data_IF_423560376521
#
_entry.id   IF_423560376521
#
_cell.length_a   1.000
_cell.length_b   1.000
_cell.length_c   1.000
_cell.angle_alpha   90.00
_cell.angle_beta   90.00
_cell.angle_gamma   90.00
#
_symmetry.space_group_name_H-M   'P 1'
#
loop_
_entity.id
_entity.type
_entity.pdbx_description
1 polymer ?
#
# COMPACT_ATOMS: atom_id res chain seq x y z
N UNK A 1 -17.81 37.09 13.79
CA UNK A 1 -17.44 36.86 12.50
C UNK A 1 -17.40 34.87 12.23
N UNK A 2 -18.24 34.56 11.97
CA UNK A 2 -18.71 33.47 11.61
C UNK A 2 -17.49 32.68 10.33
N UNK A 3 -17.02 31.53 10.60
CA UNK A 3 -16.39 31.26 9.87
C UNK A 3 -17.00 30.60 8.70
N UNK A 4 -18.20 31.08 7.24
CA UNK A 4 -18.50 30.13 6.97
C UNK A 4 -17.58 28.93 6.17
N UNK A 5 -17.75 28.05 6.58
CA UNK A 5 -17.19 26.57 5.96
C UNK A 5 -17.64 26.68 4.73
N UNK A 6 -16.21 26.79 4.02
CA UNK A 6 -16.65 26.69 2.57
C UNK A 6 -17.32 25.40 2.03
N UNK A 7 -18.12 25.21 0.94
CA UNK A 7 -18.56 23.95 0.56
C UNK A 7 -17.00 22.86 0.25
N UNK A 8 -16.99 21.54 0.74
CA UNK A 8 -15.81 21.00 0.77
C UNK A 8 -16.03 20.60 -0.58
N UNK A 9 -14.27 21.47 -1.22
CA UNK A 9 -13.66 20.81 -2.27
C UNK A 9 -13.81 19.66 -2.11
N UNK A 10 -13.93 18.77 -2.87
CA UNK A 10 -14.27 17.40 -2.78
C UNK A 10 -12.70 16.69 -3.51
N UNK A 11 -12.42 15.98 -2.16
CA UNK A 11 -10.53 15.65 -2.12
C UNK A 11 -10.42 14.75 -3.62
N UNK A 12 -9.30 15.31 -4.38
CA UNK A 12 -8.62 15.12 -5.35
C UNK A 12 -7.76 13.65 -5.27
N UNK A 13 -8.02 13.06 -5.47
CA UNK A 13 -6.89 12.16 -4.93
C UNK A 13 -5.88 11.68 -6.17
N UNK A 14 -4.62 11.24 -6.62
CA UNK A 14 -4.17 10.70 -7.41
C UNK A 14 -5.00 9.77 -8.32
N UNK A 15 -4.42 9.41 -10.02
CA UNK A 15 -5.23 8.70 -10.73
C UNK A 15 -4.53 7.67 -9.94
N UNK A 16 -3.18 7.00 -9.97
CA UNK A 16 -2.15 5.82 -10.01
C UNK A 16 -1.35 6.57 -8.63
N UNK A 17 -1.29 5.47 -7.98
CA UNK A 17 0.11 5.85 -6.57
C UNK A 17 0.86 4.28 -7.51
N UNK A 18 2.00 4.82 -7.93
CA UNK A 18 3.06 3.54 -8.46
C UNK A 18 3.93 3.24 -7.75
N UNK A 19 4.21 2.03 -6.86
CA UNK A 19 5.20 1.00 -5.82
C UNK A 19 6.30 1.04 -6.94
N UNK A 20 7.70 1.20 -7.08
CA UNK A 20 8.73 0.87 -7.61
C UNK A 20 9.90 0.47 -6.78
N UNK A 21 10.39 -1.24 -7.54
CA UNK A 21 11.81 -1.69 -6.81
C UNK A 21 13.06 -0.97 -7.39
N UNK A 22 14.09 -0.66 -6.62
CA UNK A 22 15.28 -0.10 -7.50
C UNK A 22 15.67 -1.14 -8.27
N UNK A 23 16.25 -0.23 -9.04
CA UNK A 23 17.04 -1.10 -10.05
C UNK A 23 18.55 -2.38 -9.22
N UNK A 24 18.95 -3.85 -10.25
CA UNK A 24 19.54 -4.68 -9.52
C UNK A 24 21.03 -3.53 -8.76
N UNK A 25 21.42 -3.68 -7.99
CA UNK A 25 22.71 -3.44 -7.06
C UNK A 25 23.67 -4.03 -6.77
N UNK A 26 24.76 -3.96 -6.51
CA UNK A 26 25.98 -4.23 -6.58
C UNK A 26 25.68 -5.74 -5.39
N UNK A 27 25.24 -5.20 -4.11
CA UNK A 27 24.37 -5.72 -3.06
C UNK A 27 22.92 -6.98 -3.42
N UNK A 28 22.84 -6.99 -4.78
CA UNK A 28 21.70 -8.23 -5.11
C UNK A 28 22.99 -9.42 -5.57
N UNK A 29 23.93 -8.24 -6.65
CA UNK A 29 24.66 -9.67 -7.53
C UNK A 29 25.98 -10.64 -5.79
N UNK A 30 26.41 -9.83 -5.06
CA UNK A 30 27.09 -10.15 -3.75
C UNK A 30 26.57 -9.22 -2.72
N UNK A 31 26.24 -10.08 -1.87
CA UNK A 31 25.93 -10.36 -0.63
C UNK A 31 27.04 -9.66 0.30
N UNK A 32 28.27 -9.94 -0.33
CA UNK A 32 29.52 -9.47 0.92
C UNK A 32 29.58 -8.03 0.49
N UNK A 33 29.15 -7.48 -0.29
CA UNK A 33 29.23 -6.00 -0.40
C UNK A 33 28.57 -5.34 0.72
N UNK A 34 27.71 -5.81 1.54
CA UNK A 34 27.26 -5.27 2.78
C UNK A 34 28.38 -5.51 3.74
N UNK A 35 29.35 -5.94 3.55
CA UNK A 35 29.65 -6.14 5.29
C UNK A 35 31.06 -4.88 5.25
N UNK A 36 31.23 -4.68 4.22
CA UNK A 36 32.45 -2.88 4.03
C UNK A 36 31.41 -2.12 3.26
N UNK A 37 30.45 -1.76 2.40
CA UNK A 37 29.43 -1.19 2.26
C UNK A 37 28.40 -1.14 3.09
N UNK A 38 28.14 0.32 3.26
CA UNK A 38 26.87 0.55 4.57
C UNK A 38 25.30 0.42 3.36
N UNK A 39 24.52 -0.15 3.76
CA UNK A 39 23.30 -0.38 2.86
C UNK A 39 23.12 0.50 2.20
N UNK A 40 22.72 1.59 3.41
CA UNK A 40 22.40 2.86 2.34
C UNK A 40 22.96 3.54 0.90
N UNK A 41 24.54 3.21 1.22
CA UNK A 41 25.21 3.60 0.33
C UNK A 41 25.63 2.66 -1.23
N UNK A 42 25.00 1.20 -1.10
CA UNK A 42 25.22 0.49 -2.20
C UNK A 42 24.80 0.86 -3.32
N UNK A 43 25.17 1.01 -4.29
CA UNK A 43 25.05 1.31 -6.04
C UNK A 43 24.54 0.70 -6.69
N UNK A 44 23.91 1.03 -7.55
CA UNK A 44 23.54 0.45 -8.42
C UNK A 44 24.79 -0.16 -9.86
N UNK A 45 24.08 -1.66 -10.23
CA UNK A 45 25.35 -1.90 -11.56
C UNK A 45 24.91 -1.62 -12.72
N UNK A 46 25.46 -1.92 -13.72
CA UNK A 46 25.17 -0.94 -14.89
C UNK A 46 23.92 -1.21 -14.92
N UNK A 47 23.30 -2.83 -15.20
CA UNK A 47 22.23 -3.31 -15.68
C UNK A 47 20.86 -2.54 -15.02
N UNK A 48 21.47 -2.35 -13.68
CA UNK A 48 20.13 -2.06 -13.01
C UNK A 48 19.71 -0.45 -13.59
N UNK A 49 21.07 0.42 -14.03
CA UNK A 49 20.68 1.44 -14.53
C UNK A 49 20.04 1.25 -15.83
N UNK A 50 20.14 0.57 -16.84
CA UNK A 50 19.11 0.14 -17.76
C UNK A 50 17.96 -0.27 -17.06
N UNK A 51 17.49 -1.13 -16.46
CA UNK A 51 16.46 -1.62 -16.20
C UNK A 51 15.66 -0.47 -15.49
N UNK A 52 16.39 0.48 -14.82
CA UNK A 52 15.78 2.03 -14.88
C UNK A 52 15.35 2.47 -15.35
N UNK A 53 15.96 2.99 -16.50
CA UNK A 53 15.41 3.27 -18.00
C UNK A 53 14.26 2.81 -18.59
N UNK A 54 14.64 1.73 -18.70
CA UNK A 54 13.31 0.78 -19.41
C UNK A 54 11.80 1.15 -18.43
N UNK A 55 11.96 0.96 -16.89
CA UNK A 55 11.16 1.01 -15.92
C UNK A 55 10.20 2.53 -16.46
N UNK A 56 11.35 3.64 -16.35
CA UNK A 56 10.84 4.94 -17.07
C UNK A 56 9.98 4.79 -18.18
N UNK A 57 10.35 4.17 -19.07
CA UNK A 57 9.68 4.09 -20.42
C UNK A 57 8.14 3.18 -20.00
N UNK A 58 8.19 2.26 -19.28
CA UNK A 58 6.86 1.81 -18.77
C UNK A 58 6.45 2.31 -18.00
N UNK A 59 6.58 3.09 -17.41
CA UNK A 59 5.83 4.31 -16.31
C UNK A 59 5.26 5.11 -17.42
N UNK A 60 6.01 5.78 -18.01
CA UNK A 60 5.81 7.04 -18.67
C UNK A 60 4.32 6.18 -19.89
N UNK A 61 4.72 5.07 -20.10
CA UNK A 61 3.26 4.70 -21.02
C UNK A 61 2.25 4.27 -20.46
N UNK A 62 1.81 3.84 -18.86
CA UNK A 62 1.20 3.48 -18.13
C UNK A 62 0.56 4.93 -17.95
N UNK A 63 0.81 6.09 -17.21
CA UNK A 63 0.47 7.59 -16.78
C UNK A 63 0.10 8.19 -18.69
N UNK A 64 0.76 7.74 -20.06
CA UNK A 64 0.35 8.28 -21.06
C UNK A 64 -1.22 8.15 -21.53
N UNK A 65 -0.76 6.82 -21.51
CA UNK A 65 -2.00 5.70 -21.58
C UNK A 65 -3.69 6.48 -20.72
N UNK A 66 -4.36 7.21 -21.47
CA UNK A 66 -5.58 7.54 -21.10
C UNK A 66 -6.17 6.06 -19.75
N UNK A 67 -6.68 5.82 -19.28
CA UNK A 67 -6.99 4.61 -18.25
C UNK A 67 -8.05 4.29 -19.22
N UNK A 68 -8.84 3.48 -18.70
CA UNK A 68 -9.71 2.36 -19.75
C UNK A 68 -10.94 3.51 -20.35
N UNK A 69 -11.21 4.80 -20.01
CA UNK A 69 -11.58 5.66 -21.06
C UNK A 69 -10.52 6.44 -22.15
N UNK A 70 -10.44 5.69 -23.27
CA UNK A 70 -9.45 5.71 -24.36
C UNK A 70 -9.83 7.02 -24.86
N UNK A 71 -10.69 8.33 -24.51
CA UNK A 71 -10.63 9.16 -25.00
C UNK A 71 -10.08 10.53 -24.03
N UNK A 72 -9.52 10.18 -22.95
CA UNK A 72 -9.02 10.92 -22.11
C UNK A 72 -8.06 12.26 -23.01
N UNK A 73 -8.21 12.92 -23.24
CA UNK A 73 -6.86 14.19 -24.08
C UNK A 73 -6.58 15.00 -22.74
N UNK A 74 -6.79 14.49 -22.03
CA UNK A 74 -6.07 15.48 -20.42
C UNK A 74 -4.81 15.29 -20.55
N UNK A 75 -3.61 16.77 -19.36
CA UNK A 75 -2.64 16.05 -19.43
C UNK A 75 -2.21 15.49 -18.18
N UNK A 76 -1.21 14.95 -17.85
CA UNK A 76 -1.03 14.01 -17.06
C UNK A 76 0.37 14.72 -16.30
N UNK A 77 0.36 14.17 -15.25
CA UNK A 77 1.78 14.94 -14.02
C UNK A 77 1.80 13.93 -13.10
N UNK A 78 3.25 13.66 -12.83
CA UNK A 78 3.99 13.39 -12.04
C UNK A 78 4.48 13.68 -10.81
N UNK A 79 4.63 13.08 -9.68
CA UNK A 79 4.91 13.72 -8.59
C UNK A 79 6.56 12.44 -7.71
N UNK A 80 7.35 12.44 -7.84
CA UNK A 80 8.23 11.49 -7.13
C UNK A 80 8.26 11.64 -5.62
N UNK A 81 8.09 9.94 -5.17
CA UNK A 81 9.23 10.21 -3.62
C UNK A 81 10.09 8.89 -3.73
N UNK A 82 11.20 9.35 -3.09
CA UNK A 82 12.10 8.27 -3.22
C UNK A 82 13.04 8.06 -1.59
N UNK A 83 13.30 6.93 -1.61
CA UNK A 83 14.10 6.68 0.05
C UNK A 83 15.33 7.10 -0.50
N UNK A 84 15.92 7.74 0.24
CA UNK A 84 17.09 8.15 0.65
C UNK A 84 18.45 7.32 0.17
N UNK A 85 18.14 5.71 0.26
CA UNK A 85 19.70 5.23 -0.52
C UNK A 85 20.03 5.65 -1.60
N UNK A 86 21.09 5.33 -2.26
CA UNK A 86 22.19 5.58 -3.27
C UNK A 86 21.14 4.53 -4.64
N UNK A 87 20.93 3.85 -4.49
CA UNK A 87 20.30 2.68 -5.35
C UNK A 87 18.82 3.64 -5.63
N UNK A 88 18.42 3.60 -5.06
CA UNK A 88 17.00 4.29 -5.32
C UNK A 88 16.85 5.67 -5.44
N UNK A 89 18.11 6.38 -5.53
CA UNK A 89 17.97 7.96 -5.73
C UNK A 89 18.39 7.58 -7.79
N UNK A 90 19.79 6.40 -7.55
CA UNK A 90 20.01 6.12 -9.22
C UNK A 90 19.00 6.23 -9.98
N UNK A 91 18.40 4.82 -9.39
CA UNK A 91 16.97 4.36 -10.37
C UNK A 91 16.10 5.41 -10.46
N UNK A 92 15.34 6.44 -9.37
CA UNK A 92 14.97 7.59 -10.02
C UNK A 92 15.36 8.37 -11.21
N UNK A 93 16.78 8.77 -11.19
CA UNK A 93 17.16 9.67 -12.38
C UNK A 93 17.45 8.34 -13.04
N UNK A 94 17.10 7.59 -13.72
CA UNK A 94 16.80 6.58 -14.75
C UNK A 94 15.63 6.46 -15.17
N UNK A 95 14.54 6.83 -14.46
CA UNK A 95 13.11 6.58 -14.18
C UNK A 95 12.82 8.09 -14.99
N UNK A 96 13.40 9.09 -14.16
CA UNK A 96 13.12 10.61 -14.34
C UNK A 96 13.28 11.11 -15.74
N UNK A 97 14.46 10.60 -16.64
CA UNK A 97 15.27 10.68 -18.02
C UNK A 97 14.05 9.99 -18.89
N UNK A 98 12.70 9.41 -18.80
CA UNK A 98 11.93 9.13 -20.06
C UNK A 98 10.93 10.57 -19.61
N UNK A 99 10.93 11.28 -18.76
CA UNK A 99 9.70 12.17 -17.94
C UNK A 99 10.11 13.42 -19.06
N UNK A 100 9.14 14.45 -19.77
CA UNK A 100 9.77 15.48 -19.78
C UNK A 100 9.46 16.41 -18.94
N UNK A 101 10.16 17.33 -19.11
CA UNK A 101 10.63 18.53 -17.36
C UNK A 101 9.24 18.94 -16.71
N UNK A 102 8.27 19.16 -18.08
CA UNK A 102 7.09 20.11 -17.64
C UNK A 102 5.95 19.13 -17.25
N UNK A 103 6.23 17.84 -17.15
CA UNK A 103 5.28 17.04 -16.62
C UNK A 103 5.53 16.33 -15.23
N UNK A 104 6.53 16.52 -14.81
CA UNK A 104 7.00 16.59 -13.59
C UNK A 104 6.62 17.91 -12.44
N UNK A 105 6.02 17.43 -11.82
CA UNK A 105 5.50 18.37 -10.81
C UNK A 105 6.81 18.64 -9.88
N UNK A 106 7.48 17.61 -9.11
CA UNK A 106 8.36 17.47 -7.97
C UNK A 106 8.81 16.48 -7.63
N UNK A 107 10.15 16.05 -7.09
CA UNK A 107 10.65 15.13 -6.51
C UNK A 107 11.42 15.41 -4.91
N UNK A 108 10.68 14.31 -3.95
CA UNK A 108 11.14 14.38 -2.59
C UNK A 108 12.23 13.03 -1.96
N UNK A 109 12.93 13.45 -1.08
CA UNK A 109 13.52 12.35 -0.51
C UNK A 109 12.31 12.05 0.62
N UNK A 110 12.21 10.67 1.27
CA UNK A 110 11.32 10.22 1.62
C UNK A 110 12.12 8.91 2.87
N UNK A 111 12.82 9.34 4.16
CA UNK A 111 13.02 8.20 4.67
C UNK A 111 12.57 7.40 5.35
N UNK A 112 10.81 7.06 5.38
CA UNK A 112 10.30 6.76 6.01
C UNK A 112 10.14 5.24 4.95
N UNK A 113 10.34 5.56 3.69
CA UNK A 113 10.09 4.69 2.17
C UNK A 113 11.47 3.69 1.97
N UNK A 114 12.46 3.94 2.89
CA UNK A 114 13.63 3.25 3.00
C UNK A 114 13.63 1.44 3.33
N UNK A 115 14.51 1.12 3.10
CA UNK A 115 14.70 -0.53 2.98
C UNK A 115 14.14 -0.94 4.63
N UNK A 116 13.57 -2.37 5.02
CA UNK A 116 14.19 -2.91 6.31
C UNK A 116 15.33 -2.63 6.90
N UNK A 117 15.73 -2.07 8.21
CA UNK A 117 17.11 -2.25 8.70
C UNK A 117 17.63 -3.57 8.99
N UNK A 118 18.54 -4.19 8.74
CA UNK A 118 19.37 -5.62 8.84
C UNK A 118 20.36 -5.48 9.81
N UNK A 119 20.50 -4.13 10.66
CA UNK A 119 21.49 -4.14 11.03
C UNK A 119 22.68 -2.93 10.53
N UNK A 120 24.00 -2.93 10.67
CA UNK A 120 24.74 -2.13 10.53
C UNK A 120 26.10 -2.43 9.35
N UNK A 121 26.50 -3.62 9.69
CA UNK A 121 27.02 -4.27 8.98
C UNK A 121 26.83 -6.17 8.66
N UNK A 122 26.31 -6.31 7.38
CA UNK A 122 25.84 -7.82 7.29
C UNK A 122 27.03 -8.79 7.17
N UNK A 123 27.96 -9.39 8.41
CA UNK A 123 28.88 -10.40 8.10
C UNK A 123 27.94 -11.89 7.73
N UNK A 124 28.66 -12.55 6.32
CA UNK A 124 27.80 -13.53 5.75
C UNK A 124 27.16 -14.75 6.44
N UNK A 125 28.21 -15.34 7.56
CA UNK A 125 28.04 -16.62 8.12
C UNK A 125 26.62 -15.93 9.55
N UNK A 126 26.83 -15.32 10.06
CA UNK A 126 25.63 -14.91 10.67
C UNK A 126 24.58 -14.40 10.30
N UNK A 127 24.82 -13.76 9.01
CA UNK A 127 23.34 -13.76 8.19
C UNK A 127 22.55 -14.81 7.70
N UNK A 128 23.23 -15.83 7.11
CA UNK A 128 23.26 -16.90 7.18
C UNK A 128 22.48 -17.47 8.39
N UNK A 129 23.03 -17.87 9.43
CA UNK A 129 22.27 -18.55 10.95
C UNK A 129 20.78 -17.75 10.94
N UNK A 130 20.81 -15.85 10.83
CA UNK A 130 20.18 -15.37 10.93
C UNK A 130 18.59 -15.77 10.12
N UNK A 131 19.15 -15.66 8.94
CA UNK A 131 18.29 -16.27 7.75
C UNK A 131 17.23 -17.50 7.80
N UNK A 132 17.99 -18.15 8.54
CA UNK A 132 17.58 -19.46 8.87
C UNK A 132 16.26 -19.80 10.37
N UNK A 133 16.65 -18.85 11.23
CA UNK A 133 16.04 -18.55 12.31
C UNK A 133 14.37 -17.65 11.45
N UNK A 134 14.83 -16.68 11.12
CA UNK A 134 13.80 -15.71 10.29
C UNK A 134 12.83 -16.92 9.71
N UNK A 135 13.29 -18.09 9.53
CA UNK A 135 12.66 -18.76 8.22
C UNK A 135 11.65 -19.69 9.35
N UNK A 136 12.15 -20.29 10.16
CA UNK A 136 11.23 -20.63 11.59
C UNK A 136 10.69 -19.71 12.33
N UNK A 137 10.71 -18.66 12.56
CA UNK A 137 10.28 -17.43 13.19
C UNK A 137 8.56 -16.92 13.08
N UNK A 138 8.79 -16.64 11.36
CA UNK A 138 7.95 -16.14 10.05
C UNK A 138 8.56 -14.59 10.00
N UNK A 139 7.93 -14.00 8.84
CA UNK A 139 8.70 -12.97 8.36
C UNK A 139 8.20 -11.56 8.94
N UNK A 140 7.36 -11.48 9.34
CA UNK A 140 6.76 -10.20 10.26
C UNK A 140 6.92 -9.45 11.34
N UNK A 141 7.14 -10.37 12.21
CA UNK A 141 7.74 -9.98 13.33
C UNK A 141 8.91 -10.22 13.91
N UNK A 142 9.72 -10.71 12.63
CA UNK A 142 10.98 -11.19 13.12
C UNK A 142 11.83 -10.19 12.88
N UNK A 143 12.71 -9.91 14.25
CA UNK A 143 13.72 -8.49 14.26
C UNK A 143 14.96 -8.78 14.15
N UNK A 144 15.61 -8.49 13.02
CA UNK A 144 16.94 -8.57 13.11
C UNK A 144 17.84 -7.85 13.94
N UNK A 145 18.83 -8.48 14.56
CA UNK A 145 19.92 -8.03 15.28
C UNK A 145 20.32 -6.26 15.24
N UNK A 146 20.06 -5.02 16.14
CA UNK A 146 20.06 -3.51 15.76
C UNK A 146 19.41 -3.49 14.33
N UNK A 147 18.95 -4.22 13.81
CA UNK A 147 17.56 -3.97 12.55
C UNK A 147 15.86 -3.52 13.13
N UNK A 148 15.69 -3.62 12.32
CA UNK A 148 13.76 -3.62 12.20
C UNK A 148 13.55 -5.01 11.95
N UNK A 149 12.16 -4.71 12.41
CA UNK A 149 11.39 -5.93 12.28
C UNK A 149 10.27 -5.58 10.93
N UNK A 150 9.00 -6.35 10.08
CA UNK A 150 8.39 -5.95 8.97
C UNK A 150 7.24 -5.02 10.07
N UNK A 151 6.86 -5.14 11.15
CA UNK A 151 6.45 -4.39 12.01
C UNK A 151 6.99 -2.66 12.05
N UNK A 152 7.74 -2.99 12.34
CA UNK A 152 8.74 -1.58 12.81
C UNK A 152 8.84 -0.72 11.53
N UNK A 153 8.64 -1.25 10.32
CA UNK A 153 8.39 -0.98 8.63
C UNK A 153 7.16 -0.32 8.51
N UNK A 154 6.31 -1.35 8.85
CA UNK A 154 4.52 -1.25 9.14
C UNK A 154 4.65 0.70 9.46
N UNK A 155 4.81 0.75 10.98
CA UNK A 155 4.93 1.87 11.71
C UNK A 155 5.08 3.11 11.20
N UNK A 156 6.34 2.78 10.35
CA UNK A 156 7.00 4.07 9.77
C UNK A 156 6.44 4.31 8.23
N UNK A 157 5.73 3.40 7.66
CA UNK A 157 5.14 3.92 6.52
C UNK A 157 3.60 3.78 6.51
N UNK A 158 3.01 3.62 7.61
CA UNK A 158 1.99 4.04 8.21
C UNK A 158 2.35 5.73 8.70
N UNK A 159 2.95 6.36 9.30
CA UNK A 159 3.24 7.75 9.59
C UNK A 159 3.40 8.32 8.12
N UNK A 160 3.97 7.67 7.72
CA UNK A 160 4.20 8.09 6.13
C UNK A 160 3.13 8.41 5.25
N UNK A 161 2.06 7.51 5.32
CA UNK A 161 0.89 7.80 4.52
C UNK A 161 -0.13 9.02 5.14
N UNK A 162 0.08 9.03 6.39
CA UNK A 162 -0.01 10.16 7.07
C UNK A 162 0.23 11.90 6.58
N UNK A 163 1.60 11.93 6.31
CA UNK A 163 1.68 12.77 5.65
C UNK A 163 1.35 13.01 4.00
N UNK A 164 1.41 11.96 2.97
CA UNK A 164 0.78 11.93 1.94
C UNK A 164 -0.80 12.04 1.89
N UNK A 165 -1.31 11.72 2.92
CA UNK A 165 -3.30 12.01 2.72
C UNK A 165 -2.78 13.66 3.14
N UNK A 166 -2.20 14.29 3.93
CA UNK A 166 -2.15 16.01 3.56
C UNK A 166 -1.62 16.75 2.98
N UNK A 167 -0.40 15.96 2.37
CA UNK A 167 -0.14 16.56 0.70
C UNK A 167 -1.13 16.40 -0.06
N UNK A 168 -1.94 15.26 -0.44
CA UNK A 168 -3.34 15.36 -1.48
C UNK A 168 -4.08 16.48 -0.63
N UNK A 169 -4.23 16.50 0.73
CA UNK A 169 -5.64 17.39 0.99
C UNK A 169 -5.40 18.56 1.20
N UNK A 170 -3.93 19.16 1.00
CA UNK A 170 -3.82 20.55 1.09
C UNK A 170 -3.52 21.33 -0.10
N UNK A 171 -3.79 20.17 -1.36
CA UNK A 171 -3.71 20.62 -3.18
C UNK A 171 -2.29 20.49 -3.49
N UNK A 172 -0.79 20.14 -2.59
CA UNK A 172 0.18 20.27 -2.83
C UNK A 172 0.93 19.23 -4.06
N UNK A 173 0.08 18.87 -4.93
CA UNK A 173 -0.09 17.76 -5.97
C UNK A 173 -0.60 17.88 -6.73
N UNK A 174 -1.71 18.95 -6.87
CA UNK A 174 -2.68 19.31 -7.70
C UNK A 174 -2.03 20.53 -8.46
N UNK A 175 -1.50 20.45 -9.72
CA UNK A 175 -0.89 21.49 -10.60
C UNK A 175 -2.60 21.96 -11.58
N UNK A 176 -3.24 21.20 -11.57
CA UNK A 176 -4.43 22.27 -12.62
C UNK A 176 -5.85 21.14 -12.34
N UNK A 177 -7.08 22.03 -12.11
CA UNK A 177 -8.15 20.80 -12.00
C UNK A 177 -8.63 20.11 -13.25
N UNK A 178 -7.92 19.66 -14.84
CA UNK A 178 -8.23 18.97 -15.48
C UNK A 178 -7.04 18.39 -16.07
N UNK A 179 -6.29 17.96 -14.92
CA UNK A 179 -5.14 17.11 -15.10
C UNK A 179 -5.46 15.69 -14.46
N UNK A 180 -4.55 14.31 -14.85
CA UNK A 180 -4.32 13.13 -13.84
C UNK A 180 -2.61 13.19 -13.11
N UNK A 181 -3.27 13.26 -11.50
CA UNK A 181 -1.74 13.66 -10.91
C UNK A 181 -1.45 11.86 -10.61
N UNK A 182 -0.24 11.70 -10.73
CA UNK A 182 0.36 9.89 -10.40
C UNK A 182 1.30 10.27 -9.71
N UNK A 183 1.17 9.71 -8.77
CA UNK A 183 2.82 9.21 -7.23
C UNK A 183 3.36 7.94 -7.86
N UNK A 184 4.47 8.65 -7.96
CA UNK A 184 5.51 7.53 -8.24
C UNK A 184 6.30 7.48 -7.36
N UNK A 185 6.72 5.87 -6.15
CA UNK A 185 7.30 6.07 -4.97
C UNK A 185 8.56 4.80 -5.58
N UNK A 186 9.49 5.04 -5.41
CA UNK A 186 10.97 4.29 -6.29
C UNK A 186 11.12 4.36 -3.94
N UNK A 187 11.34 2.77 -3.84
CA UNK A 187 11.71 1.96 -2.82
C UNK A 187 12.22 0.94 -2.55
N UNK A 188 11.65 -0.14 -2.36
CA UNK A 188 12.62 -1.17 -2.13
C UNK A 188 11.62 -2.44 -2.07
N UNK A 189 11.77 -4.25 -2.47
CA UNK A 189 10.73 -4.92 -2.06
C UNK A 189 9.87 -4.97 -1.03
N UNK A 190 10.30 -4.76 0.49
CA UNK A 190 9.66 -5.31 1.48
C UNK A 190 8.88 -4.26 1.88
N UNK A 191 9.47 -3.10 1.68
CA UNK A 191 8.65 -1.98 2.31
C UNK A 191 7.84 -1.46 1.36
N UNK A 192 7.64 -1.70 0.10
CA UNK A 192 6.37 -1.72 -1.36
C UNK A 192 5.56 -3.02 -0.97
N UNK A 193 5.87 -4.04 -0.22
CA UNK A 193 4.62 -5.10 0.50
C UNK A 193 3.95 -4.48 1.34
N UNK A 194 4.77 -3.89 2.75
CA UNK A 194 3.97 -3.58 3.73
C UNK A 194 3.81 -2.37 3.52
N UNK A 195 3.18 -0.99 2.43
CA UNK A 195 2.92 -0.46 1.96
C UNK A 195 1.41 -0.53 1.59
N UNK A 196 1.51 -1.79 0.61
CA UNK A 196 0.21 -2.17 0.00
C UNK A 196 -0.81 -3.03 1.14
N UNK A 197 -0.24 -3.69 1.75
CA UNK A 197 -0.30 -4.44 3.24
C UNK A 197 -1.19 -3.28 4.08
N UNK A 198 -0.23 -2.02 4.04
CA UNK A 198 -1.04 -0.82 5.30
C UNK A 198 -2.23 -0.06 4.08
N UNK A 199 -1.94 -0.05 3.05
CA UNK A 199 -2.92 0.89 2.03
C UNK A 199 -4.48 -0.14 1.97
N UNK A 200 -4.41 -1.58 1.64
CA UNK A 200 -5.33 -2.34 1.70
C UNK A 200 -6.02 -3.00 2.59
N UNK A 201 -5.29 -2.66 3.92
CA UNK A 201 -5.85 -3.37 5.39
C UNK A 201 -5.63 -5.09 5.02
N UNK A 202 -4.42 -5.73 4.43
CA UNK A 202 -4.33 -6.77 4.24
C UNK A 202 -3.63 -7.12 5.52
N UNK A 203 -4.05 -8.37 6.03
CA UNK A 203 -3.62 -8.93 7.65
C UNK A 203 -2.26 -9.14 7.03
N UNK A 204 -1.69 -10.04 8.83
CA UNK A 204 -0.02 -10.46 8.44
C UNK A 204 -0.16 -11.56 7.78
N UNK A 205 -0.61 -12.61 7.97
CA UNK A 205 -0.62 -13.97 6.95
C UNK A 205 -1.03 -13.64 5.49
N UNK A 206 -1.89 -13.03 5.27
CA UNK A 206 -2.05 -12.93 3.71
C UNK A 206 -0.69 -11.65 3.19
N UNK A 207 0.44 -11.17 4.10
CA UNK A 207 1.07 -10.40 3.80
C UNK A 207 2.23 -10.86 3.40
N UNK A 208 2.13 -12.64 4.30
CA UNK A 208 3.54 -13.44 4.40
C UNK A 208 3.43 -14.16 3.09
N UNK A 209 2.32 -14.37 2.24
CA UNK A 209 1.96 -14.92 1.04
C UNK A 209 2.73 -13.99 0.19
N UNK A 210 2.53 -12.41 0.23
CA UNK A 210 3.27 -11.87 -1.22
C UNK A 210 5.02 -12.22 -1.62
N UNK A 211 5.10 -12.39 -2.69
CA UNK A 211 6.22 -12.22 -3.60
C UNK A 211 6.95 -11.24 -3.51
N UNK A 212 7.98 -11.16 -3.41
CA UNK A 212 8.97 -9.71 -3.01
C UNK A 212 8.58 -8.95 -5.28
N UNK A 213 9.42 -7.83 -5.24
CA UNK A 213 9.69 -7.25 -6.39
C UNK A 213 11.00 -7.58 -7.00
N UNK A 214 10.71 -7.64 -8.44
CA UNK A 214 11.80 -7.99 -9.24
C UNK A 214 12.43 -6.74 -9.16
N UNK A 215 13.79 -6.36 -9.61
CA UNK A 215 14.34 -5.08 -9.71
C UNK A 215 13.73 -4.65 -11.05
N UNK A 216 13.71 -3.10 -10.61
CA UNK A 216 12.73 -2.48 -11.50
C UNK A 216 11.39 -2.86 -12.03
N UNK A 217 10.74 -3.96 -11.26
CA UNK A 217 9.50 -4.01 -11.32
C UNK A 217 8.55 -2.79 -10.38
N UNK A 218 7.49 -2.23 -11.05
CA UNK A 218 6.59 -1.67 -10.83
C UNK A 218 4.71 -2.00 -10.88
N UNK A 219 4.25 -1.23 -9.55
CA UNK A 219 3.20 -2.28 -9.45
C UNK A 219 2.26 -0.58 -9.32
N UNK A 220 1.19 -0.58 -10.14
CA UNK A 220 0.21 0.41 -10.19
C UNK A 220 -0.78 -0.09 -9.60
N UNK A 221 -1.01 0.97 -8.65
CA UNK A 221 -2.54 1.07 -7.54
C UNK A 221 -3.27 2.11 -8.01
N UNK A 222 -4.55 1.64 -8.93
CA UNK A 222 -5.14 3.04 -9.62
C UNK A 222 -6.44 2.82 -8.70
N UNK A 223 -7.01 4.52 -9.13
CA UNK A 223 -8.42 4.97 -8.68
C UNK A 223 -9.26 4.35 -9.63
N UNK A 224 -10.09 3.82 -8.93
CA UNK A 224 -10.98 3.22 -9.91
C UNK A 224 -12.27 4.76 -9.26
N UNK A 225 -14.11 3.95 -10.40
CA UNK A 225 -14.71 5.30 -10.53
C UNK A 225 -15.50 5.36 -8.91
N UNK A 226 -15.21 4.27 -8.45
CA UNK A 226 -16.31 4.36 -6.71
C UNK A 226 -14.97 5.14 -6.05
N UNK A 227 -13.89 5.55 -6.30
CA UNK A 227 -12.88 6.64 -5.58
C UNK A 227 -12.14 5.56 -4.63
N UNK A 228 -12.15 4.62 -4.60
CA UNK A 228 -11.04 3.14 -4.19
C UNK A 228 -10.01 2.54 -5.01
N UNK A 229 -8.52 2.98 -4.53
CA UNK A 229 -7.72 2.20 -5.69
C UNK A 229 -7.71 0.58 -5.46
N UNK A 230 -7.57 0.19 -6.76
CA UNK A 230 -7.24 -1.16 -6.87
C UNK A 230 -6.10 -1.74 -7.76
N UNK A 231 -5.41 -2.44 -7.19
CA UNK A 231 -4.35 -3.39 -8.47
C UNK A 231 -5.12 -3.59 -9.62
N UNK A 232 -6.13 -4.31 -9.83
CA UNK A 232 -6.85 -4.76 -10.63
C UNK A 232 -7.55 -3.81 -11.77
N UNK A 233 -6.91 -2.42 -11.67
CA UNK A 233 -7.69 -1.59 -12.71
C UNK A 233 -6.44 -1.62 -13.34
N UNK A 234 -4.98 -2.23 -13.20
CA UNK A 234 -4.42 -1.89 -14.29
C UNK A 234 -3.41 -3.83 -14.54
N UNK A 235 -3.72 -3.96 -13.52
CA UNK A 235 -3.23 -5.48 -13.91
C UNK A 235 -4.26 -6.62 -13.68
N UNK A 236 -3.62 -7.79 -14.68
CA UNK A 236 -4.36 -8.99 -14.65
C UNK A 236 -4.49 -9.99 -12.99
N UNK A 237 -5.64 -10.56 -13.06
CA UNK A 237 -5.73 -11.40 -12.21
C UNK A 237 -4.63 -12.67 -12.10
N UNK A 238 -4.13 -12.66 -13.13
CA UNK A 238 -2.52 -13.87 -13.01
C UNK A 238 -1.73 -13.02 -12.69
N UNK A 239 -1.40 -11.88 -12.78
CA UNK A 239 -0.37 -10.98 -12.14
C UNK A 239 -0.12 -11.18 -10.75
N UNK A 240 -1.65 -10.62 -10.37
CA UNK A 240 -1.80 -10.48 -8.78
C UNK A 240 -1.39 -11.91 -7.97
N UNK A 241 -2.41 -13.25 -8.71
CA UNK A 241 -1.72 -14.82 -8.00
C UNK A 241 -0.36 -14.65 -8.40
N UNK A 242 0.56 -14.63 -8.98
CA UNK A 242 1.83 -14.81 -9.16
C UNK A 242 2.42 -13.88 -8.22
N UNK A 243 2.27 -12.87 -8.01
CA UNK A 243 2.64 -11.80 -6.58
C UNK A 243 2.28 -12.77 -5.45
N UNK A 244 1.61 -13.74 -5.16
CA UNK A 244 1.23 -14.45 -4.03
C UNK A 244 -0.06 -13.83 -2.99
N UNK A 245 -1.03 -13.01 -4.04
CA UNK A 245 -2.54 -12.65 -3.67
C UNK A 245 -3.52 -13.25 -3.52
N UNK A 246 -4.15 -13.58 -2.23
CA UNK A 246 -4.82 -14.97 -2.11
C UNK A 246 -6.23 -14.37 -2.42
N UNK A 247 -6.88 -15.95 -3.28
CA UNK A 247 -8.47 -15.45 -3.55
C UNK A 247 -8.99 -14.66 -2.74
N UNK A 248 -9.24 -14.34 -1.62
CA UNK A 248 -9.72 -13.32 -0.98
C UNK A 248 -9.24 -11.94 -1.03
N UNK A 249 -7.71 -11.76 -1.06
CA UNK A 249 -7.50 -10.37 -1.46
C UNK A 249 -7.35 -10.17 -3.16
N UNK A 250 -7.79 -10.80 -4.03
CA UNK A 250 -8.04 -10.66 -5.42
C UNK A 250 -9.41 -10.70 -5.51
N UNK A 251 -10.31 -11.00 -4.83
CA UNK A 251 -11.87 -10.76 -4.41
C UNK A 251 -11.93 -9.35 -4.22
N UNK A 252 -11.37 -9.01 -2.96
CA UNK A 252 -11.44 -7.48 -2.52
C UNK A 252 -10.70 -6.35 -3.51
N UNK A 253 -10.02 -6.95 -4.18
CA UNK A 253 -9.48 -6.03 -5.71
C UNK A 253 -10.36 -5.82 -6.68
N UNK A 254 -11.30 -7.11 -6.82
CA UNK A 254 -12.17 -6.57 -7.85
C UNK A 254 -13.60 -6.17 -7.11
N UNK A 255 -13.61 -6.15 -6.63
CA UNK A 255 -14.84 -5.06 -5.36
C UNK A 255 -13.89 -3.58 -4.98
N UNK A 256 -12.86 -3.56 -5.35
CA UNK A 256 -12.63 -1.99 -5.40
C UNK A 256 -12.34 -1.68 -6.56
N UNK A 257 -12.06 -1.82 -7.10
CA UNK A 257 -12.14 -2.11 -8.81
C UNK A 257 -13.61 -1.53 -9.27
N UNK A 258 -14.87 -2.30 -8.97
CA UNK A 258 -16.05 -1.73 -9.49
C UNK A 258 -16.96 -1.34 -8.31
N UNK A 259 -16.58 -0.78 -7.27
CA UNK A 259 -17.52 -0.43 -6.35
C UNK A 259 -18.23 1.08 -6.71
N UNK A 260 -18.82 1.01 -5.89
CA UNK A 260 -19.66 2.68 -6.22
C UNK A 260 -19.83 3.13 -4.42
N UNK A 261 -19.17 4.49 -4.07
CA UNK A 261 -18.83 4.93 -3.10
C UNK A 261 -19.63 4.43 -1.52
N UNK A 262 -21.24 3.88 -1.97
CA UNK A 262 -22.36 4.04 -1.77
C UNK A 262 -22.67 2.61 -0.84
N UNK A 263 -21.97 1.59 -1.46
CA UNK A 263 -22.38 0.62 -0.65
C UNK A 263 -21.45 -0.28 0.34
N UNK A 264 -20.34 1.07 1.28
CA UNK A 264 -19.07 0.09 1.72
C UNK A 264 -19.67 -0.62 3.30
N UNK A 265 -21.27 0.39 3.54
CA UNK A 265 -22.10 -0.64 4.62
C UNK A 265 -22.42 -1.75 4.72
N UNK A 266 -23.36 -2.38 3.26
CA UNK A 266 -23.66 -3.20 2.91
C UNK A 266 -22.61 -4.96 2.52
N UNK A 267 -21.72 -4.76 2.75
CA UNK A 267 -20.39 -5.73 1.74
C UNK A 267 -19.38 -5.62 2.71
N UNK A 268 -19.57 -5.38 3.76
CA UNK A 268 -18.29 -5.27 4.82
C UNK A 268 -18.06 -6.96 4.96
N UNK A 269 -19.05 -7.69 4.85
CA UNK A 269 -19.18 -9.10 5.34
C UNK A 269 -17.54 -9.63 5.65
N UNK A 270 -16.87 -9.30 4.56
CA UNK A 270 -15.50 -10.45 3.92
C UNK A 270 -14.44 -10.25 5.22
N UNK A 271 -14.32 -9.00 5.96
CA UNK A 271 -12.94 -8.66 6.86
C UNK A 271 -13.84 -9.15 7.73
N UNK A 272 -15.46 -9.48 8.24
CA UNK A 272 -15.78 -9.84 9.44
C UNK A 272 -15.86 -11.50 9.86
N UNK A 273 -15.71 -11.96 8.56
CA UNK A 273 -15.94 -13.44 8.39
C UNK A 273 -14.70 -13.84 8.59
N UNK A 274 -13.29 -12.65 8.11
CA UNK A 274 -11.71 -13.36 8.91
C UNK A 274 -12.20 -13.69 10.19
N UNK A 275 -12.61 -12.77 10.61
CA UNK A 275 -12.19 -12.94 12.33
C UNK A 275 -13.48 -13.56 12.81
N UNK A 276 -14.71 -13.92 12.32
CA UNK A 276 -16.02 -14.32 13.19
C UNK A 276 -16.61 -15.30 12.11
N UNK A 277 -15.65 -16.60 11.76
CA UNK A 277 -16.56 -17.93 10.93
C UNK A 277 -17.35 -18.68 12.06
N UNK A 278 -17.96 -18.31 13.44
CA UNK A 278 -18.63 -18.43 13.39
C UNK A 278 -19.93 -17.60 14.64
N UNK A 279 -20.14 -16.44 13.93
CA UNK A 279 -20.73 -15.52 14.48
C UNK A 279 -22.53 -15.81 14.15
N UNK A 280 -22.78 -16.49 15.36
CA UNK A 280 -24.58 -17.04 15.38
C UNK A 280 -24.72 -15.78 16.05
N UNK A 281 -25.95 -15.25 14.97
CA UNK A 281 -26.86 -14.14 15.57
C UNK A 281 -27.54 -14.41 16.60
N UNK A 282 -27.55 -13.52 17.76
CA UNK A 282 -28.41 -13.77 18.48
C UNK A 282 -30.39 -14.08 18.18
N UNK A 283 -30.78 -15.19 18.97
CA UNK A 283 -31.60 -15.63 18.26
C UNK A 283 -32.49 -14.27 18.36
N UNK A 284 -33.81 -13.63 17.15
CA UNK A 284 -34.50 -12.88 17.22
C UNK A 284 -35.34 -12.88 18.77
N UNK A 285 -35.71 -11.92 19.34
CA UNK A 285 -36.18 -12.49 21.07
C UNK A 285 -37.61 -12.36 19.90
N UNK A 286 -38.26 -13.54 19.94
CA UNK A 286 -39.57 -13.24 19.43
C UNK A 286 -40.82 -12.79 20.05
N UNK A 287 -41.06 -11.93 19.75
CA UNK A 287 -42.38 -10.96 19.80
C UNK A 287 -43.02 -11.85 21.15
N UNK A 288 -43.16 -11.29 22.16
CA UNK A 288 -43.98 -12.35 23.17
C UNK A 288 -45.54 -11.97 23.08
N UNK A 289 -45.69 -13.29 22.74
CA UNK A 289 -47.56 -13.26 22.35
C UNK A 289 -47.62 -13.64 23.44
N UNK A 290 -48.71 -12.93 24.61
CA UNK A 290 -49.54 -12.56 25.56
C UNK A 290 -49.85 -14.13 25.55
N UNK A 291 -50.19 -14.63 27.11
CA UNK A 291 -51.15 -15.40 27.26
C UNK A 291 -51.71 -14.74 28.83
N UNK A 292 -52.86 -14.08 28.74
CA UNK A 292 -53.56 -13.83 30.30
C UNK A 292 -54.26 -14.77 30.68
N UNK A 293 -53.47 -15.42 31.89
CA UNK A 293 -54.53 -16.18 33.22
C UNK A 293 -54.89 -15.26 34.11
N UNK A 294 -55.99 -14.65 34.01
CA UNK A 294 -56.50 -13.89 35.40
C UNK A 294 -56.64 -14.94 36.63
N UNK A 295 -56.55 -14.83 37.21
CA UNK A 295 -57.57 -14.54 38.70
C UNK A 295 -56.96 -13.72 39.86
N UNK A 296 -57.81 -13.45 40.34
CA UNK A 296 -58.39 -12.02 41.68
C UNK A 296 -58.30 -12.65 43.01
N UNK A 297 -58.32 -11.93 43.80
CA UNK A 297 -59.02 -12.12 45.08
C UNK A 297 -57.73 -12.60 46.38
N UNK A 298 -57.15 -11.28 46.63
CA UNK A 298 -56.80 -12.11 48.29
C UNK A 298 -55.82 -11.06 49.11
N UNK A 299 -56.96 -9.91 49.37
CA UNK A 299 -56.75 -9.13 50.56
C UNK A 299 -55.86 -9.13 51.72
N UNK A 300 -54.87 -8.80 52.07
CA UNK A 300 -54.70 -8.25 53.20
C UNK A 300 -53.72 -7.11 54.04
N UNK A 301 -54.29 -5.83 54.85
CA UNK A 301 -53.50 -4.80 55.25
C UNK A 301 -52.07 -4.31 55.25
N UNK A 302 -52.09 -3.20 55.14
CA UNK A 302 -51.03 -2.24 55.44
C UNK A 302 -50.90 -2.11 57.34
N UNK A 303 -49.51 -2.35 57.84
CA UNK A 303 -49.32 -0.95 58.75
C UNK A 303 -47.74 -1.17 59.21
N UNK A 304 -47.52 0.02 59.68
CA UNK A 304 -46.26 0.62 60.31
C UNK A 304 -45.05 0.39 59.24
#
# INVERSE_FOLDING_TARGET
MSRQHAAGCARRLPKRIILVRHGESQGNLDMSAYSTTPDYRIPLTPRGVEQARAAGRGILDVVSSGGPDANWKGAFYVYFYVSPYERTRATLRGIGAAFPRDRVIGAREECRVREQDFGNFQVEERMRAIKETRERFGRFFFRFPEGESAADVFDRVASFLESLWRDIDNGRLDPSTNCETNLVIVSHGLTSRVFMMKWFKWTVEQFERLNNFENCEFRVMQLGPGGEYSLLMHHTKEELEEWGLSPEMITDQQWRASANRRSWSEECSSFIATFFDNWVDPPEEGEGDGDRQKQDDGKIKSLE
#
